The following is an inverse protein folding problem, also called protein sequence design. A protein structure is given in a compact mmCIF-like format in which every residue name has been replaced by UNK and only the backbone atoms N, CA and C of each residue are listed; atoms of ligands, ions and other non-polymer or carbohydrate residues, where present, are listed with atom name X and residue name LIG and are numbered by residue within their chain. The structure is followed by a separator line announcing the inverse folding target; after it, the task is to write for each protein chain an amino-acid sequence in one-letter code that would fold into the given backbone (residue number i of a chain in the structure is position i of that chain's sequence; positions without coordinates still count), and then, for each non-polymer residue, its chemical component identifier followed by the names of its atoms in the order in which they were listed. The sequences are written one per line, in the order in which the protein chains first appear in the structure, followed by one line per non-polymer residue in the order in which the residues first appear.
data_IF_450385555406
#
_entry.id   IF_450385555406
#
_cell.length_a   1.000
_cell.length_b   1.000
_cell.length_c   1.000
_cell.angle_alpha   90.00
_cell.angle_beta   90.00
_cell.angle_gamma   90.00
#
_symmetry.space_group_name_H-M   'P 1'
#
loop_
_entity.id
_entity.type
_entity.pdbx_description
1 polymer ?
#
# COMPACT_ATOMS: atom_id res chain seq x y z
N UNK A 1 -13.29 -16.33 18.79
CA UNK A 1 -11.91 -16.67 18.22
C UNK A 1 -11.41 -17.88 19.00
N UNK A 2 -11.57 -18.95 17.65
CA UNK A 2 -11.25 -20.29 18.47
C UNK A 2 -9.58 -20.14 19.00
N UNK A 3 -9.50 -20.18 19.81
CA UNK A 3 -7.82 -20.01 19.98
C UNK A 3 -7.11 -20.81 20.07
N UNK A 4 -7.76 -22.51 19.51
CA UNK A 4 -7.13 -23.47 18.81
C UNK A 4 -6.27 -23.46 17.97
N UNK A 5 -6.10 -22.47 16.90
CA UNK A 5 -5.85 -22.71 15.62
C UNK A 5 -4.28 -21.49 15.66
N UNK A 6 -4.07 -20.50 16.31
CA UNK A 6 -2.62 -20.27 16.59
C UNK A 6 -1.63 -20.92 17.17
N UNK A 7 -1.72 -22.26 17.61
CA UNK A 7 -0.32 -23.10 17.56
C UNK A 7 -0.21 -23.73 17.03
N UNK A 8 -0.95 -24.10 15.94
CA UNK A 8 -0.26 -25.09 14.66
C UNK A 8 1.10 -25.02 13.68
N UNK A 9 1.88 -25.48 13.80
CA UNK A 9 2.91 -25.34 13.20
C UNK A 9 2.90 -24.81 11.76
N UNK A 10 3.58 -24.03 11.04
CA UNK A 10 3.25 -23.53 9.17
C UNK A 10 3.53 -25.02 8.55
N UNK A 11 2.67 -25.22 7.80
CA UNK A 11 2.78 -26.27 6.60
C UNK A 11 4.03 -25.88 5.78
N UNK A 12 4.40 -26.88 5.53
CA UNK A 12 5.55 -26.39 4.23
C UNK A 12 5.38 -25.62 3.71
N UNK A 13 4.24 -25.93 2.73
CA UNK A 13 3.75 -24.52 1.38
C UNK A 13 3.65 -23.20 2.25
N UNK A 14 3.48 -23.35 3.54
CA UNK A 14 2.98 -21.70 4.05
C UNK A 14 4.56 -21.28 4.40
N UNK A 15 4.79 -21.96 5.04
CA UNK A 15 6.75 -21.65 5.06
C UNK A 15 7.15 -21.18 3.85
N UNK A 16 7.12 -21.78 2.81
CA UNK A 16 7.57 -21.55 1.40
C UNK A 16 7.38 -20.23 0.94
N UNK A 17 5.32 -19.85 1.41
CA UNK A 17 4.69 -18.79 0.44
C UNK A 17 5.27 -17.34 1.93
N UNK A 18 5.48 -17.69 3.24
CA UNK A 18 6.05 -16.57 3.57
C UNK A 18 7.22 -16.33 3.34
N UNK A 19 8.13 -17.38 2.81
CA UNK A 19 9.81 -17.19 2.42
C UNK A 19 9.34 -16.16 1.26
N UNK A 20 8.82 -16.48 0.44
CA UNK A 20 8.48 -15.90 -0.68
C UNK A 20 8.06 -14.42 -1.02
N UNK A 21 7.37 -13.93 -0.14
CA UNK A 21 6.66 -12.47 0.50
C UNK A 21 8.03 -11.81 1.27
N UNK A 22 8.52 -12.31 1.64
CA UNK A 22 9.97 -12.20 3.04
C UNK A 22 10.86 -11.66 1.91
N UNK A 23 11.15 -12.23 0.72
CA UNK A 23 12.10 -12.31 -0.30
C UNK A 23 11.70 -10.84 -1.13
N UNK A 24 10.51 -10.79 -1.52
CA UNK A 24 9.67 -9.94 -2.61
C UNK A 24 10.01 -8.55 -1.41
N UNK A 25 9.61 -8.39 -0.76
CA UNK A 25 9.98 -6.92 -0.36
C UNK A 25 11.61 -6.87 0.75
N UNK A 26 12.37 -7.87 0.59
CA UNK A 26 13.83 -7.35 0.84
C UNK A 26 14.06 -7.51 2.16
N UNK A 27 13.53 -8.61 3.09
CA UNK A 27 13.83 -8.85 4.82
C UNK A 27 13.35 -10.08 4.82
N UNK A 28 14.35 -10.80 4.19
CA UNK A 28 14.43 -12.79 4.89
C UNK A 28 15.15 -12.38 5.86
N UNK A 29 16.37 -12.23 5.80
CA UNK A 29 17.79 -11.93 6.87
C UNK A 29 16.78 -11.63 8.02
N UNK A 30 15.36 -10.79 8.32
CA UNK A 30 14.87 -10.32 9.08
C UNK A 30 13.39 -11.49 9.67
N UNK A 31 13.47 -12.43 9.08
CA UNK A 31 12.07 -13.12 9.00
C UNK A 31 12.02 -13.65 10.93
N UNK A 32 13.27 -13.57 11.60
CA UNK A 32 13.24 -13.88 12.77
C UNK A 32 12.91 -12.52 14.18
N UNK A 33 12.80 -11.79 13.33
CA UNK A 33 12.80 -10.91 14.05
C UNK A 33 11.60 -10.47 14.59
N UNK A 34 11.38 -9.57 16.19
CA UNK A 34 9.84 -9.31 16.25
C UNK A 34 9.30 -8.55 15.52
N UNK A 35 8.14 -8.46 14.78
CA UNK A 35 7.64 -7.27 14.81
C UNK A 35 8.07 -5.51 15.21
N UNK A 36 7.73 -5.57 16.35
CA UNK A 36 8.25 -4.38 16.91
C UNK A 36 9.43 -3.77 17.26
N UNK A 37 10.58 -4.55 16.62
CA UNK A 37 11.76 -4.11 16.93
C UNK A 37 12.05 -3.39 15.10
N UNK A 38 11.35 -3.68 14.00
CA UNK A 38 11.32 -3.49 12.88
C UNK A 38 10.81 -1.83 12.77
N UNK A 39 11.49 -1.01 11.91
CA UNK A 39 11.71 0.21 11.24
C UNK A 39 10.26 0.44 10.89
N UNK A 40 9.44 1.96 10.97
CA UNK A 40 7.88 1.69 10.29
C UNK A 40 7.97 1.36 8.72
N UNK A 41 8.81 1.68 7.99
CA UNK A 41 9.06 1.26 6.67
C UNK A 41 8.56 -0.52 6.73
N UNK A 42 10.00 -0.78 7.31
CA UNK A 42 9.84 -2.38 7.43
C UNK A 42 8.46 -2.97 7.68
N UNK A 43 7.82 -2.38 8.96
CA UNK A 43 6.23 -3.13 9.01
C UNK A 43 5.45 -2.95 8.07
N UNK A 44 5.49 -1.23 7.57
CA UNK A 44 4.57 -1.34 6.68
C UNK A 44 4.61 -2.20 5.49
N UNK A 45 5.58 -2.90 4.83
CA UNK A 45 5.97 -3.70 3.83
C UNK A 45 5.65 -4.87 3.59
N UNK A 46 5.69 -5.33 5.35
CA UNK A 46 5.15 -6.68 6.03
C UNK A 46 3.79 -6.88 6.10
N UNK A 47 2.89 -5.46 6.21
CA UNK A 47 1.63 -5.50 6.69
C UNK A 47 1.04 -5.94 4.78
N UNK A 48 1.89 -5.07 4.22
CA UNK A 48 0.97 -5.12 2.59
C UNK A 48 1.55 -6.76 1.88
N UNK A 49 2.84 -7.13 2.23
CA UNK A 49 3.07 -8.49 2.16
C UNK A 49 2.13 -9.45 2.39
N UNK A 50 1.94 -9.40 3.68
CA UNK A 50 1.08 -10.16 4.38
C UNK A 50 -0.53 -10.35 3.75
N UNK A 51 -0.88 -9.00 3.28
CA UNK A 51 -2.18 -9.15 2.52
C UNK A 51 -2.30 -9.36 1.40
N UNK A 52 -1.02 -9.50 0.47
CA UNK A 52 -1.14 -10.29 -0.46
C UNK A 52 -0.33 -11.93 -0.60
N UNK A 53 -0.16 -12.32 0.38
CA UNK A 53 -0.03 -13.49 0.13
C UNK A 53 -1.29 -14.49 0.15
N UNK A 54 -2.19 -13.89 0.28
CA UNK A 54 -4.09 -14.78 0.24
C UNK A 54 -4.44 -14.78 -1.47
N UNK A 55 -3.42 -14.16 -2.18
CA UNK A 55 -3.68 -13.35 -3.53
C UNK A 55 -4.99 -13.04 -3.39
N UNK A 56 -4.93 -11.87 -2.69
CA UNK A 56 -6.47 -11.42 -2.72
C UNK A 56 -6.84 -10.55 -4.16
N UNK A 57 -7.80 -10.11 -4.82
CA UNK A 57 -8.10 -9.73 -5.74
C UNK A 57 -8.13 -7.96 -5.52
N UNK A 58 -8.41 -7.71 -4.50
CA UNK A 58 -8.30 -6.48 -4.22
C UNK A 58 -7.95 -5.93 -2.99
N UNK A 59 -7.05 -4.74 -2.91
CA UNK A 59 -6.36 -4.94 -1.53
C UNK A 59 -6.85 -3.03 -1.52
N UNK A 60 -6.99 -2.67 -0.12
CA UNK A 60 -7.18 -1.60 0.76
C UNK A 60 -6.16 -1.11 1.16
N UNK A 61 -5.49 0.24 1.16
CA UNK A 61 -4.78 0.55 1.70
C UNK A 61 -5.12 2.18 2.05
N UNK A 62 -4.45 2.36 3.55
CA UNK A 62 -5.01 3.71 3.77
C UNK A 62 -3.82 4.23 4.64
N UNK A 63 -3.41 5.43 3.85
CA UNK A 63 -2.27 6.25 3.82
C UNK A 63 -1.04 5.32 3.84
N UNK A 64 -0.29 4.27 3.18
CA UNK A 64 0.37 3.40 3.02
C UNK A 64 1.75 4.16 2.87
N UNK A 65 1.55 5.21 2.19
CA UNK A 65 3.54 5.80 1.96
C UNK A 65 3.56 7.10 3.36
N UNK A 66 2.81 7.22 3.92
CA UNK A 66 2.94 8.03 5.06
C UNK A 66 4.52 7.93 6.20
N UNK A 67 5.13 8.77 6.15
CA UNK A 67 6.11 8.57 6.92
C UNK A 67 7.15 7.84 6.36
N UNK A 68 7.16 7.37 5.15
CA UNK A 68 8.56 6.52 4.83
C UNK A 68 9.63 7.23 3.98
N UNK A 69 10.99 6.68 4.40
CA UNK A 69 11.81 6.78 3.32
C UNK A 69 12.13 6.87 2.04
N UNK A 70 12.49 7.52 0.99
CA UNK A 70 12.40 6.96 0.06
C UNK A 70 12.84 5.60 -0.20
N UNK A 71 13.99 5.37 0.09
CA UNK A 71 13.87 3.49 -0.36
C UNK A 71 13.05 2.86 0.15
N UNK A 72 12.24 2.92 1.46
CA UNK A 72 11.05 2.11 1.58
C UNK A 72 9.35 2.55 1.03
N UNK A 73 9.37 3.90 0.09
CA UNK A 73 8.63 4.09 -0.28
C UNK A 73 8.74 3.23 -1.99
N UNK A 74 9.83 3.12 -2.56
CA UNK A 74 10.35 2.52 -3.64
C UNK A 74 10.38 0.75 -3.66
N UNK A 75 10.36 0.09 -2.40
CA UNK A 75 10.12 -0.83 -2.41
C UNK A 75 8.34 -1.48 -2.10
N UNK A 76 8.14 -0.36 -1.61
CA UNK A 76 6.57 -0.49 -1.90
C UNK A 76 5.83 -0.12 -2.77
N UNK A 77 6.54 0.79 -3.55
CA UNK A 77 5.76 1.14 -4.81
C UNK A 77 6.37 -0.37 -5.59
N UNK A 78 7.39 -0.66 -5.77
CA UNK A 78 7.66 -1.69 -6.43
C UNK A 78 6.84 -3.33 -6.14
N UNK A 79 6.66 -3.61 -4.78
CA UNK A 79 5.63 -4.51 -4.44
C UNK A 79 4.04 -4.61 -4.82
N UNK A 80 3.71 -3.54 -4.98
CA UNK A 80 2.48 -2.82 -5.30
C UNK A 80 2.06 -3.46 -6.82
N UNK A 81 3.09 -2.48 -8.04
CA UNK A 81 3.23 -2.63 -9.00
C UNK A 81 3.39 -4.09 -9.04
N UNK A 82 4.05 -5.14 -8.87
CA UNK A 82 4.12 -5.99 -9.38
C UNK A 82 2.90 -7.02 -8.67
N UNK A 83 1.94 -6.94 -7.70
CA UNK A 83 0.98 -7.35 -7.47
C UNK A 83 -0.04 -6.96 -8.18
N UNK A 84 -0.27 -5.58 -8.90
CA UNK A 84 -1.36 -5.04 -9.95
C UNK A 84 -1.02 -6.20 -11.20
N UNK A 85 0.43 -6.11 -11.49
CA UNK A 85 0.26 -7.47 -12.84
C UNK A 85 0.36 -8.64 -12.42
N UNK A 86 -0.21 -8.83 -11.64
CA UNK A 86 -0.59 -10.11 -11.17
C UNK A 86 -2.18 -10.39 -11.26
N UNK A 87 -2.69 -9.16 -11.36
CA UNK A 87 -3.90 -9.12 -11.69
C UNK A 87 -5.00 -8.57 -10.14
N UNK A 88 -3.70 -7.89 -9.25
CA UNK A 88 -4.64 -7.52 -7.83
C UNK A 88 -4.88 -6.15 -8.10
N UNK A 89 -6.23 -5.57 -8.04
CA UNK A 89 -6.70 -4.34 -7.66
C UNK A 89 -6.02 -3.72 -6.70
N UNK A 90 -5.79 -2.05 -6.51
CA UNK A 90 -5.33 -1.20 -5.50
C UNK A 90 -6.60 -0.29 -4.98
N UNK A 91 -7.23 -0.11 -3.97
CA UNK A 91 -7.93 1.26 -3.61
C UNK A 91 -6.95 1.77 -2.30
N UNK A 92 -6.34 2.78 -2.33
CA UNK A 92 -5.52 3.82 -1.87
C UNK A 92 -6.02 4.74 -1.33
N UNK A 93 -6.24 5.26 0.00
CA UNK A 93 -6.10 6.75 0.21
C UNK A 93 -4.73 6.92 0.51
N UNK A 94 -4.84 8.32 0.23
CA UNK A 94 -3.62 9.72 0.39
C UNK A 94 -3.99 10.52 0.34
N UNK A 95 -3.45 11.74 0.92
CA UNK A 95 -3.32 12.88 1.03
C UNK A 95 -2.35 13.68 -0.17
N UNK A 96 -1.39 12.88 -0.58
CA UNK A 96 -0.11 13.32 -1.66
C UNK A 96 -0.32 13.18 -2.83
N UNK A 97 -1.06 13.92 -3.10
CA UNK A 97 -1.44 13.53 -5.23
C UNK A 97 -0.12 13.48 -6.06
N UNK A 98 1.24 13.08 -5.82
CA UNK A 98 2.24 12.85 -5.89
C UNK A 98 2.41 11.37 -6.04
N UNK A 99 2.23 10.27 -5.55
CA UNK A 99 2.04 9.23 -4.92
C UNK A 99 1.00 8.47 -5.87
N UNK A 100 -0.11 9.55 -5.78
CA UNK A 100 -1.65 9.36 -6.79
C UNK A 100 -1.23 8.96 -8.01
N UNK A 101 -0.51 10.22 -8.86
CA UNK A 101 -0.07 10.53 -9.85
C UNK A 101 0.99 9.56 -10.50
N UNK A 102 1.90 8.67 -9.51
CA UNK A 102 2.72 7.85 -9.93
C UNK A 102 1.92 6.20 -10.07
N UNK A 103 0.86 5.80 -9.07
CA UNK A 103 0.64 4.51 -8.58
C UNK A 103 -0.58 4.62 -9.39
N UNK A 104 -1.69 5.38 -9.09
CA UNK A 104 -2.80 5.50 -9.84
C UNK A 104 -3.01 5.50 -11.41
N UNK A 105 -4.08 4.27 -11.67
CA UNK A 105 -4.71 4.33 -12.77
C UNK A 105 -5.58 5.71 -12.85
N UNK A 106 -6.77 5.25 -12.21
CA UNK A 106 -7.80 6.26 -11.86
C UNK A 106 -7.85 6.97 -10.10
N UNK A 107 -8.17 8.08 -10.10
CA UNK A 107 -8.27 8.88 -8.98
C UNK A 107 -9.84 9.47 -8.50
N UNK A 108 -9.79 9.53 -7.63
CA UNK A 108 -11.00 10.38 -6.92
C UNK A 108 -10.64 11.66 -6.02
N UNK A 109 -10.96 12.49 -5.93
CA UNK A 109 -10.81 13.39 -5.21
C UNK A 109 -12.12 13.73 -4.06
N UNK A 110 -11.53 14.10 -3.32
CA UNK A 110 -12.71 14.20 -2.35
C UNK A 110 -12.73 15.45 -1.28
N UNK A 111 -13.67 16.55 -1.06
CA UNK A 111 -13.10 17.70 -0.35
C UNK A 111 -14.86 18.15 -0.07
N UNK A 112 -15.22 17.17 1.45
CA UNK A 112 -16.86 17.38 1.75
C UNK A 112 -17.59 16.48 0.39
N UNK A 113 -17.12 16.36 -0.72
CA UNK A 113 -18.05 16.28 -1.46
C UNK A 113 -17.03 15.45 -2.73
N UNK A 114 -17.64 15.28 -3.60
CA UNK A 114 -16.82 14.41 -4.96
C UNK A 114 -16.54 15.55 -5.72
N UNK A 115 -15.59 15.51 -5.79
CA UNK A 115 -14.86 16.80 -6.60
C UNK A 115 -14.84 16.56 -8.07
N UNK A 116 -14.01 15.30 -8.38
CA UNK A 116 -13.05 14.52 -9.62
C UNK A 116 -13.19 13.04 -9.73
N UNK A 117 -13.54 12.26 -10.62
CA UNK A 117 -13.51 10.89 -10.66
C UNK A 117 -13.27 10.36 -12.02
N UNK A 118 -12.20 9.97 -12.28
CA UNK A 118 -11.69 9.19 -13.65
C UNK A 118 -9.96 9.01 -13.87
N UNK A 119 -9.63 8.87 -14.92
CA UNK A 119 -8.28 8.73 -15.11
C UNK A 119 -7.44 9.85 -14.69
N UNK A 120 -6.36 9.42 -13.41
CA UNK A 120 -5.16 10.27 -12.73
C UNK A 120 -4.90 11.18 -13.60
N UNK A 121 -4.57 11.37 -14.96
CA UNK A 121 -3.88 12.38 -15.90
C UNK A 121 -5.15 13.20 -16.22
N UNK A 122 -6.50 13.11 -15.92
CA UNK A 122 -7.73 13.87 -16.48
C UNK A 122 -8.06 14.92 -14.59
N UNK A 123 -7.97 13.87 -13.91
CA UNK A 123 -8.27 14.11 -12.50
C UNK A 123 -7.50 15.32 -11.83
N UNK A 124 -6.17 15.28 -11.71
CA UNK A 124 -5.18 16.16 -11.34
C UNK A 124 -4.81 17.43 -12.24
N UNK A 125 -6.04 18.09 -13.09
CA UNK A 125 -5.81 19.14 -13.34
C UNK A 125 -5.96 20.37 -13.08
N UNK A 126 -4.64 21.50 -13.33
CA UNK A 126 -4.83 22.60 -11.77
C UNK A 126 -6.03 23.27 -11.13
N UNK A 127 -6.98 23.65 -12.51
CA UNK A 127 -8.72 23.40 -12.03
C UNK A 127 -9.17 22.74 -11.16
N UNK A 128 -8.90 21.72 -11.04
CA UNK A 128 -9.51 20.20 -10.05
C UNK A 128 -9.10 20.65 -8.78
N UNK A 129 -7.48 20.89 -9.14
CA UNK A 129 -6.61 20.87 -7.45
C UNK A 129 -7.62 22.25 -6.82
N UNK A 130 -7.24 23.35 -7.67
CA UNK A 130 -7.48 24.49 -7.08
C UNK A 130 -9.15 24.52 -6.41
N UNK A 131 -9.97 23.85 -7.11
CA UNK A 131 -11.25 23.42 -6.58
C UNK A 131 -11.51 22.72 -5.28
N UNK A 132 -10.13 21.83 -5.44
CA UNK A 132 -10.56 20.81 -3.93
C UNK A 132 -9.66 21.22 -2.72
N UNK A 133 -8.56 21.99 -3.31
CA UNK A 133 -7.83 22.64 -2.08
C UNK A 133 -7.43 23.71 -2.33
N UNK A 134 -7.74 24.75 -3.08
CA UNK A 134 -7.20 26.43 -3.23
C UNK A 134 -7.86 27.21 -1.98
N UNK A 135 -8.96 26.90 -1.91
CA UNK A 135 -9.58 27.36 -0.42
C UNK A 135 -8.78 26.82 1.41
N UNK A 136 -7.60 26.50 1.23
CA UNK A 136 -7.04 26.07 2.14
C UNK A 136 -5.87 27.32 2.18
N UNK A 137 -5.51 27.72 1.35
CA UNK A 137 -4.17 28.48 1.06
C UNK A 137 -4.56 29.95 1.77
N UNK A 138 -6.01 30.52 2.18
CA UNK A 138 -6.36 31.98 2.56
C UNK A 138 -6.39 32.15 3.97
N UNK A 139 -5.84 31.07 4.89
CA UNK A 139 -5.74 31.80 6.35
C UNK A 139 -4.17 31.52 6.74
#
# INVERSE_FOLDING_TARGET
YPKTKLLRPLSREQKEAVGAALEQIGLVERARERFGTLSGGQRQRILVARALVAQPRLVLLDEPFNGLDEPNREALLSLISQAKAQGTAFMISTHDYRVATEVCDESLIVAGRQIACGPTSEVFRPEIINEAFGGIHNV
#
